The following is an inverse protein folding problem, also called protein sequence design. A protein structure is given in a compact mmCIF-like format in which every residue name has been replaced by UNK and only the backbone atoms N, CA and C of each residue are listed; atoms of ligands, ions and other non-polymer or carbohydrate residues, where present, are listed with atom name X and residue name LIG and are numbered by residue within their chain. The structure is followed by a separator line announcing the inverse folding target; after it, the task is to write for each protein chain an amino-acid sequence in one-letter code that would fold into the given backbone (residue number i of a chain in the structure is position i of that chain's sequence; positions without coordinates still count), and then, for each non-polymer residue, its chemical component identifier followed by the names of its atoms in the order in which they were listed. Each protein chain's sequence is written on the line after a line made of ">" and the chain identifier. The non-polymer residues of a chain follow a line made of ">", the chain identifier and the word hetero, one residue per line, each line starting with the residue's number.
data_IF_878108157494
#
_entry.id   IF_878108157494
#
_cell.length_a   1.000
_cell.length_b   1.000
_cell.length_c   1.000
_cell.angle_alpha   90.00
_cell.angle_beta   90.00
_cell.angle_gamma   90.00
#
_symmetry.space_group_name_H-M   'P 1'
#
loop_
_entity.id
_entity.type
_entity.pdbx_description
1 polymer ?
#
# COMPACT_ATOMS: atom_id res chain seq x y z
N UNK A 1 3.78 -2.59 11.41
CA UNK A 1 5.09 -2.45 11.86
C UNK A 1 5.29 -1.79 12.59
N UNK A 2 6.49 -2.10 13.37
CA UNK A 2 7.45 -1.87 14.61
C UNK A 2 8.59 -0.75 14.83
N UNK A 3 8.47 -0.18 13.33
CA UNK A 3 9.93 0.67 13.18
C UNK A 3 9.13 2.14 13.26
N UNK A 4 8.37 2.70 13.83
CA UNK A 4 7.83 3.53 14.48
C UNK A 4 7.24 4.08 15.60
N UNK A 5 7.79 5.37 16.19
CA UNK A 5 7.23 5.42 17.31
C UNK A 5 6.13 5.47 17.70
N UNK A 6 5.55 5.05 18.95
CA UNK A 6 3.57 5.44 19.13
C UNK A 6 3.48 6.64 18.70
N UNK A 7 4.06 7.38 19.11
CA UNK A 7 3.77 9.08 19.21
C UNK A 7 3.62 9.38 18.14
N UNK A 8 4.80 9.22 16.77
CA UNK A 8 4.31 9.67 15.50
C UNK A 8 3.04 9.20 14.84
N UNK A 9 2.62 8.25 15.08
CA UNK A 9 1.67 7.50 14.66
C UNK A 9 0.48 8.33 14.08
N UNK A 10 -0.07 9.33 14.64
CA UNK A 10 -1.27 9.92 14.69
C UNK A 10 -1.30 11.08 13.54
N UNK A 11 -0.36 11.71 13.31
CA UNK A 11 -0.38 12.65 12.17
C UNK A 11 -0.26 11.92 10.88
N UNK A 12 0.90 10.56 10.79
CA UNK A 12 0.50 9.96 9.58
C UNK A 12 -0.36 9.48 9.18
N UNK A 13 -0.79 9.08 9.85
CA UNK A 13 -2.47 8.19 10.24
C UNK A 13 -3.60 9.14 9.80
N UNK A 14 -3.42 10.30 9.83
CA UNK A 14 -4.21 11.31 9.87
C UNK A 14 -3.99 11.87 8.01
N UNK A 15 -2.79 12.19 7.69
CA UNK A 15 -2.62 12.20 6.33
C UNK A 15 -2.90 10.95 5.41
N UNK A 16 -2.59 9.64 5.83
CA UNK A 16 -3.31 8.41 5.27
C UNK A 16 -4.11 8.68 4.88
N UNK A 17 -4.86 8.72 6.05
CA UNK A 17 -6.48 8.35 6.05
C UNK A 17 -7.32 9.57 4.57
N UNK A 18 -6.62 10.85 4.96
CA UNK A 18 -7.05 12.06 3.79
C UNK A 18 -6.89 11.42 3.04
N UNK A 19 -5.68 10.93 2.70
CA UNK A 19 -5.01 10.33 1.26
C UNK A 19 -5.90 9.30 0.66
N UNK A 20 -6.71 8.76 1.44
CA UNK A 20 -7.25 7.57 1.10
C UNK A 20 -8.45 7.99 0.77
N UNK A 21 -9.35 8.75 1.38
CA UNK A 21 -10.61 9.79 0.90
C UNK A 21 -10.47 10.17 -0.02
N UNK A 22 -9.29 10.99 -0.42
CA UNK A 22 -8.88 11.27 -2.29
C UNK A 22 -9.24 10.15 -2.92
N UNK A 23 -8.34 9.31 -3.05
CA UNK A 23 -8.08 8.26 -3.97
C UNK A 23 -9.76 7.64 -3.87
N UNK A 24 -10.63 7.23 -3.04
CA UNK A 24 -11.70 6.34 -3.13
C UNK A 24 -12.59 7.04 -3.65
N UNK A 25 -12.58 7.93 -3.27
CA UNK A 25 -13.81 9.85 -4.13
C UNK A 25 -13.35 9.63 -5.64
N UNK A 26 -12.21 9.50 -5.99
CA UNK A 26 -11.76 10.30 -7.60
C UNK A 26 -11.86 8.67 -8.23
N UNK A 27 -11.91 7.72 -7.64
CA UNK A 27 -11.94 6.22 -8.17
C UNK A 27 -13.72 5.92 -8.70
N UNK A 28 -14.56 6.53 -8.14
CA UNK A 28 -16.09 6.50 -8.15
C UNK A 28 -16.69 7.72 -9.35
N UNK A 29 -15.55 8.31 -9.71
CA UNK A 29 -15.85 9.58 -10.34
C UNK A 29 -17.30 9.79 -11.56
N UNK A 30 -16.74 8.63 -12.50
CA UNK A 30 -17.43 8.37 -13.56
C UNK A 30 -18.40 7.14 -13.73
N UNK A 31 -18.60 7.12 -11.92
CA UNK A 31 -20.18 5.99 -12.19
C UNK A 31 -20.02 4.93 -12.47
N UNK A 32 -18.79 4.41 -13.66
CA UNK A 32 -18.32 3.34 -13.46
C UNK A 32 -17.19 2.70 -12.40
N UNK A 33 -17.81 1.22 -11.68
CA UNK A 33 -16.51 0.68 -10.62
C UNK A 33 -15.23 -0.08 -12.20
N UNK A 34 -14.69 1.13 -12.39
CA UNK A 34 -13.14 0.09 -12.73
C UNK A 34 -12.23 -0.14 -11.42
N UNK A 35 -12.00 -1.45 -11.27
CA UNK A 35 -11.38 -1.88 -9.94
C UNK A 35 -10.21 -1.19 -10.40
N UNK A 36 -9.87 -1.25 -11.95
CA UNK A 36 -8.05 -1.07 -12.02
C UNK A 36 -8.02 0.57 -11.46
N UNK A 37 -8.91 1.67 -11.72
CA UNK A 37 -8.64 2.70 -11.24
C UNK A 37 -8.13 2.98 -10.04
N UNK A 38 -8.83 2.68 -9.22
CA UNK A 38 -7.80 2.77 -7.71
C UNK A 38 -5.92 2.41 -7.89
N UNK A 39 -6.21 0.97 -8.41
CA UNK A 39 -4.68 0.45 -8.47
C UNK A 39 -3.97 1.63 -9.47
N UNK A 40 -4.20 2.31 -10.12
CA UNK A 40 -3.63 3.34 -10.87
C UNK A 40 -3.45 4.72 -10.70
N UNK A 41 -4.56 5.17 -9.08
CA UNK A 41 -4.12 6.27 -8.27
C UNK A 41 -3.43 6.02 -7.53
N UNK A 42 -3.39 4.90 -6.94
CA UNK A 42 -2.47 4.08 -5.53
C UNK A 42 -0.99 4.44 -6.25
N UNK A 43 -1.12 3.56 -7.13
CA UNK A 43 0.32 3.95 -8.14
C UNK A 43 0.70 5.30 -7.94
N UNK A 44 -0.08 6.35 -8.88
CA UNK A 44 0.73 7.54 -8.92
C UNK A 44 1.27 8.44 -7.73
N UNK A 45 -0.21 7.94 -6.80
CA UNK A 45 -0.10 8.53 -5.21
C UNK A 45 1.39 8.43 -5.10
N UNK A 46 1.58 6.85 -4.66
CA UNK A 46 2.87 6.00 -4.10
C UNK A 46 4.06 6.85 -4.71
N UNK A 47 3.72 7.21 -5.94
CA UNK A 47 4.99 7.62 -6.70
C UNK A 47 5.73 8.99 -6.63
N UNK A 48 4.60 9.54 -6.64
CA UNK A 48 4.25 11.25 -6.07
C UNK A 48 4.91 11.23 -4.75
N UNK A 49 4.39 10.66 -3.78
CA UNK A 49 5.09 10.76 -2.09
C UNK A 49 6.72 10.66 -2.22
N UNK A 50 7.04 9.29 -3.34
CA UNK A 50 8.35 9.02 -2.98
C UNK A 50 9.35 10.30 -3.59
N UNK A 51 9.05 10.75 -5.26
CA UNK A 51 9.26 11.75 -5.45
C UNK A 51 9.54 13.33 -4.60
N UNK A 52 8.31 13.62 -4.07
CA UNK A 52 8.49 14.35 -2.66
C UNK A 52 9.11 14.26 -1.56
N UNK A 53 9.78 12.88 -0.82
CA UNK A 53 10.64 12.64 0.03
C UNK A 53 11.91 12.54 -0.39
N UNK A 54 12.38 12.40 -1.82
CA UNK A 54 13.94 11.73 -2.33
C UNK A 54 13.68 12.49 -4.01
N UNK A 55 13.78 14.15 -3.91
CA UNK A 55 14.05 14.51 -5.40
C UNK A 55 14.80 14.68 -6.23
N UNK A 56 15.98 13.95 -5.37
CA UNK A 56 17.30 13.30 -6.39
C UNK A 56 17.32 12.07 -6.72
N UNK A 57 17.87 11.54 -7.92
CA UNK A 57 17.93 10.61 -8.18
C UNK A 57 19.50 10.20 -8.15
N UNK A 58 19.50 9.80 -6.98
CA UNK A 58 20.83 9.43 -6.28
C UNK A 58 20.97 7.11 -6.17
N UNK A 59 21.64 6.85 -6.65
CA UNK A 59 21.33 5.62 -6.67
C UNK A 59 20.80 4.64 -5.49
N UNK A 60 22.11 5.05 -4.26
CA UNK A 60 21.37 4.77 -2.94
C UNK A 60 20.05 5.03 -2.59
N UNK A 61 19.51 6.22 -2.97
CA UNK A 61 18.32 6.67 -2.79
C UNK A 61 17.69 5.62 -3.22
N UNK A 62 17.39 5.01 -4.65
CA UNK A 62 16.56 4.33 -5.23
C UNK A 62 16.36 2.90 -4.92
N UNK A 63 17.43 2.36 -4.26
CA UNK A 63 17.72 1.13 -3.95
C UNK A 63 17.27 1.18 -2.83
N UNK A 64 17.34 2.34 -1.66
CA UNK A 64 16.76 2.39 -0.12
C UNK A 64 15.29 1.69 -0.44
N UNK A 65 14.80 3.21 -1.29
CA UNK A 65 12.86 3.22 -1.40
C UNK A 65 12.24 1.99 -2.24
N UNK A 66 13.40 1.67 -3.22
CA UNK A 66 12.98 0.46 -3.71
C UNK A 66 12.76 -1.00 -2.73
N UNK A 67 13.58 -1.37 -1.55
CA UNK A 67 13.59 -2.16 -0.73
C UNK A 67 12.61 -1.68 0.39
N UNK A 68 12.35 -0.33 0.74
CA UNK A 68 10.99 -0.57 1.57
C UNK A 68 10.02 -0.74 1.15
N UNK A 69 9.63 -0.35 -0.20
CA UNK A 69 8.29 -0.98 -0.97
C UNK A 69 8.23 -2.36 -0.65
N UNK A 70 9.51 -3.36 -1.34
CA UNK A 70 9.32 -4.89 -1.17
C UNK A 70 8.83 -4.98 -0.02
N UNK A 71 9.53 -4.52 1.27
CA UNK A 71 8.90 -4.63 2.74
C UNK A 71 7.61 -4.42 2.67
N UNK A 72 7.40 -3.60 2.25
CA UNK A 72 5.96 -2.77 2.42
C UNK A 72 4.76 -4.08 1.95
N UNK A 73 5.06 -4.69 0.23
CA UNK A 73 4.39 -5.80 0.02
C UNK A 73 4.21 -6.95 0.58
N UNK A 74 5.64 -7.54 0.92
CA UNK A 74 5.81 -8.83 1.85
C UNK A 74 4.96 -8.57 3.14
N UNK A 75 5.09 -7.39 4.17
CA UNK A 75 4.18 -7.47 5.16
C UNK A 75 2.71 -7.13 4.82
N UNK A 76 2.78 -6.59 3.35
CA UNK A 76 0.79 -6.55 3.09
C UNK A 76 0.65 -7.90 2.85
N UNK A 77 1.24 -9.07 2.23
CA UNK A 77 1.05 -10.13 2.18
C UNK A 77 0.72 -11.24 3.00
N UNK A 78 1.80 -10.98 3.92
CA UNK A 78 2.04 -11.46 5.24
C UNK A 78 0.95 -11.90 6.23
N UNK A 79 0.55 -10.56 6.64
CA UNK A 79 -0.40 -10.08 7.73
C UNK A 79 -1.68 -9.94 7.18
N UNK A 80 -1.94 -9.53 5.59
CA UNK A 80 -3.55 -9.39 5.07
C UNK A 80 -3.89 -10.44 4.61
N UNK A 81 -3.06 -11.02 3.39
CA UNK A 81 -3.81 -12.03 2.25
C UNK A 81 -3.20 -13.23 2.81
N UNK A 82 -2.16 -13.67 3.20
CA UNK A 82 -1.92 -15.29 4.25
C UNK A 82 -3.40 -15.50 5.20
N UNK A 83 -3.68 -14.37 6.35
CA UNK A 83 -4.75 -14.98 7.32
C UNK A 83 -6.40 -15.00 6.29
N UNK A 84 -5.85 -14.57 5.28
CA UNK A 84 -7.74 -14.62 4.56
C UNK A 84 -7.50 -15.87 3.47
N UNK A 85 -6.43 -16.10 3.05
CA UNK A 85 -5.94 -17.68 2.13
C UNK A 85 -6.06 -18.07 2.88
N UNK A 86 -5.75 -18.70 4.06
CA UNK A 86 -6.45 -19.90 5.15
C UNK A 86 -7.31 -20.05 5.77
N UNK A 87 -8.05 -18.87 5.28
CA UNK A 87 -9.47 -18.77 5.58
C UNK A 87 -9.99 -19.57 4.24
N UNK A 88 -9.78 -19.44 2.85
CA UNK A 88 -9.67 -19.74 2.01
C UNK A 88 -9.81 -21.41 1.59
N UNK A 89 -8.74 -21.87 1.93
CA UNK A 89 -8.07 -23.00 2.20
C UNK A 89 -9.01 -23.74 3.22
N UNK A 90 -9.34 -23.72 4.22
CA UNK A 90 -10.74 -24.44 5.34
C UNK A 90 -11.54 -24.56 4.29
N UNK A 91 -12.12 -23.64 3.30
CA UNK A 91 -13.65 -23.24 3.38
C UNK A 91 -13.74 -24.01 1.81
N UNK A 92 -12.28 -24.16 0.85
CA UNK A 92 -12.70 -24.43 -0.31
C UNK A 92 -12.11 -25.74 -0.66
N UNK A 93 -11.11 -26.15 0.43
CA UNK A 93 -10.28 -27.13 0.20
C UNK A 93 -8.37 -26.20 0.14
N UNK A 94 -7.16 -26.82 0.38
CA UNK A 94 -6.24 -26.45 0.01
C UNK A 94 -5.42 -27.42 -0.98
N UNK A 95 -4.58 -26.73 -1.71
CA UNK A 95 -3.78 -27.04 -3.18
C UNK A 95 -2.37 -27.49 -2.81
N UNK A 96 -2.01 -27.35 -1.67
CA UNK A 96 -1.09 -28.30 -0.68
C UNK A 96 -1.16 -29.20 -0.06
N UNK A 97 -0.17 -30.32 -0.45
CA UNK A 97 -0.31 -31.08 0.31
C UNK A 97 -0.30 -31.29 1.86
#
# INVERSE_FOLDING_TARGET
>A
MPYIAAEDRPEIDRAVRALADVLARQAHRDGEEDPTALAGMLNYAVTRLLLTLYPEPRYWRIALVTGVLENVKQEFYRRYAAPYEDRKAAENGDVYP
#
